data_IF_909926446048
#
_entry.id   IF_909926446048
#
_cell.length_a   1.000
_cell.length_b   1.000
_cell.length_c   1.000
_cell.angle_alpha   90.00
_cell.angle_beta   90.00
_cell.angle_gamma   90.00
#
_symmetry.space_group_name_H-M   'P 1'
#
loop_
_entity.id
_entity.type
_entity.pdbx_description
1 polymer ?
#
# COMPACT_ATOMS: atom_id res chain seq x y z
N UNK A 1 69.88 -25.89 -16.29
CA UNK A 1 69.18 -24.63 -16.66
C UNK A 1 67.81 -25.16 -15.54
N UNK A 2 67.81 -24.47 -14.53
CA UNK A 2 66.95 -24.52 -13.16
C UNK A 2 66.20 -23.35 -13.55
N UNK A 3 64.74 -23.79 -13.48
CA UNK A 3 64.16 -22.22 -13.09
C UNK A 3 63.74 -21.94 -11.91
N UNK A 4 64.15 -20.79 -11.04
CA UNK A 4 63.97 -20.45 -10.00
C UNK A 4 62.18 -19.60 -10.16
N UNK A 5 61.89 -19.76 -9.29
CA UNK A 5 60.62 -19.46 -8.87
C UNK A 5 60.57 -18.51 -8.11
N UNK A 6 59.50 -17.18 -8.19
CA UNK A 6 59.59 -16.21 -7.46
C UNK A 6 58.69 -16.37 -6.23
N UNK A 7 59.14 -15.42 -5.07
CA UNK A 7 58.92 -15.43 -3.52
C UNK A 7 57.47 -14.93 -3.85
N UNK A 8 56.72 -15.71 -2.43
CA UNK A 8 55.20 -15.36 -2.30
C UNK A 8 55.46 -14.47 -1.39
N UNK A 9 54.05 -13.76 -2.19
CA UNK A 9 53.43 -12.73 -1.22
C UNK A 9 52.54 -13.44 0.12
N UNK A 10 53.31 -12.60 1.24
CA UNK A 10 52.61 -13.26 2.37
C UNK A 10 51.44 -12.08 2.50
N UNK A 11 50.49 -12.95 2.72
CA UNK A 11 49.01 -11.77 2.60
C UNK A 11 48.70 -12.30 4.38
N UNK A 12 48.42 -11.21 5.30
CA UNK A 12 47.95 -11.72 6.55
C UNK A 12 46.90 -11.92 6.49
N UNK A 13 45.53 -12.62 7.87
CA UNK A 13 44.33 -12.61 7.43
C UNK A 13 43.77 -11.36 8.23
N UNK A 14 42.41 -10.96 7.50
CA UNK A 14 41.58 -9.95 7.32
C UNK A 14 40.85 -11.18 8.68
N UNK A 15 40.88 -10.06 9.72
CA UNK A 15 40.00 -10.30 10.81
C UNK A 15 38.70 -9.84 10.62
N UNK A 16 37.36 -10.54 10.82
CA UNK A 16 36.26 -10.31 10.37
C UNK A 16 35.75 -9.19 11.93
N UNK A 17 34.85 -7.87 11.10
CA UNK A 17 34.74 -7.10 11.87
C UNK A 17 33.99 -7.22 12.90
N UNK A 18 34.46 -7.55 14.68
CA UNK A 18 33.91 -7.43 15.58
C UNK A 18 32.42 -6.67 16.24
N UNK A 19 31.83 -7.29 15.95
CA UNK A 19 30.09 -6.86 16.48
C UNK A 19 30.02 -6.63 17.56
N UNK A 20 30.47 -4.83 18.29
CA UNK A 20 30.14 -4.59 18.79
C UNK A 20 29.16 -4.44 19.44
N UNK A 21 28.52 -5.32 20.15
CA UNK A 21 26.88 -4.89 21.31
C UNK A 21 27.15 -4.27 22.47
N UNK A 22 26.59 -2.89 21.86
CA UNK A 22 26.34 -2.11 22.54
C UNK A 22 25.04 -2.00 23.74
N UNK A 23 25.57 -1.94 25.11
CA UNK A 23 24.58 -2.11 25.92
C UNK A 23 23.65 -0.49 25.91
N UNK A 24 22.39 -0.68 26.00
CA UNK A 24 21.75 0.59 26.49
C UNK A 24 22.48 1.15 27.64
N UNK A 25 22.74 2.74 27.50
CA UNK A 25 23.33 3.63 28.45
C UNK A 25 21.94 4.08 29.36
N UNK A 26 21.84 4.19 30.76
CA UNK A 26 20.70 4.17 31.35
C UNK A 26 20.76 5.83 31.50
N UNK A 27 19.54 5.90 30.93
CA UNK A 27 19.23 7.80 31.11
C UNK A 27 18.68 7.87 31.68
N UNK A 28 19.20 9.39 32.39
CA UNK A 28 18.36 10.18 33.75
C UNK A 28 17.19 9.92 33.50
N UNK A 29 16.44 10.57 34.67
CA UNK A 29 14.81 10.87 34.41
C UNK A 29 14.72 12.21 34.03
N UNK A 30 15.34 13.24 33.65
CA UNK A 30 15.25 15.07 33.97
C UNK A 30 15.32 15.38 32.45
N UNK A 31 13.69 15.04 31.80
CA UNK A 31 13.69 16.29 31.04
C UNK A 31 12.77 15.71 29.95
N UNK A 32 11.32 15.22 31.00
CA UNK A 32 9.91 15.21 30.38
C UNK A 32 8.75 16.29 30.86
N UNK A 33 9.11 17.69 30.44
CA UNK A 33 7.93 18.38 30.25
C UNK A 33 8.01 19.35 29.20
N UNK A 34 6.96 19.02 28.26
CA UNK A 34 6.83 19.65 27.16
C UNK A 34 5.82 18.98 25.97
N UNK A 35 4.86 18.08 26.68
CA UNK A 35 3.94 17.32 25.27
C UNK A 35 3.06 18.08 25.19
N UNK A 36 2.19 18.37 24.20
CA UNK A 36 1.03 19.28 23.84
C UNK A 36 0.37 18.44 24.34
N UNK A 37 -0.70 19.09 24.95
CA UNK A 37 -1.85 18.08 25.75
C UNK A 37 -2.95 17.66 24.82
N UNK A 38 -2.64 17.57 22.96
CA UNK A 38 -3.82 16.82 22.86
C UNK A 38 -3.77 15.76 22.05
N UNK A 39 -2.61 15.25 22.71
CA UNK A 39 -1.98 13.77 22.01
C UNK A 39 -2.15 12.69 22.68
N UNK A 40 -2.52 13.04 24.44
CA UNK A 40 -2.78 11.82 25.19
C UNK A 40 -4.40 11.37 25.23
N UNK A 41 -5.15 12.43 24.96
CA UNK A 41 -6.85 12.58 25.28
C UNK A 41 -7.45 11.88 23.97
N UNK A 42 -6.31 11.60 23.18
CA UNK A 42 -6.77 11.08 21.95
C UNK A 42 -6.57 9.57 21.64
N UNK A 43 -5.37 8.84 22.54
CA UNK A 43 -5.11 7.62 23.12
C UNK A 43 -5.90 7.00 24.13
N UNK A 44 -6.51 8.21 25.23
CA UNK A 44 -7.39 7.74 26.19
C UNK A 44 -8.89 7.70 25.39
N UNK A 45 -9.11 8.34 24.48
CA UNK A 45 -10.37 8.43 23.80
C UNK A 45 -10.34 7.05 23.32
N UNK A 46 -9.08 6.56 21.95
CA UNK A 46 -9.80 5.34 21.36
C UNK A 46 -9.27 4.52 21.94
N UNK A 47 -8.96 4.40 23.60
CA UNK A 47 -8.27 3.19 24.61
C UNK A 47 -10.24 2.75 25.15
N UNK A 48 -10.91 3.96 25.20
CA UNK A 48 -12.02 3.91 26.22
C UNK A 48 -13.16 3.54 24.70
N UNK A 49 -13.30 3.52 23.63
CA UNK A 49 -13.86 2.66 22.37
C UNK A 49 -14.04 1.01 22.68
N UNK A 50 -13.05 0.02 23.35
CA UNK A 50 -13.32 -0.91 23.69
C UNK A 50 -12.93 -1.20 24.67
N UNK A 51 -13.45 -0.75 25.97
CA UNK A 51 -14.27 -1.04 27.33
C UNK A 51 -15.78 -1.32 27.06
N UNK A 52 -16.18 -1.97 26.47
CA UNK A 52 -17.40 -2.77 26.34
C UNK A 52 -17.48 -4.24 26.72
N UNK A 53 -18.02 -4.84 27.89
CA UNK A 53 -17.91 -6.04 28.38
C UNK A 53 -18.24 -6.87 27.04
N UNK A 54 -17.00 -7.82 26.75
CA UNK A 54 -17.77 -9.31 26.28
C UNK A 54 -18.18 -10.01 27.40
N UNK A 55 -19.12 -10.78 26.93
CA UNK A 55 -19.83 -11.85 28.05
C UNK A 55 -18.97 -12.88 27.49
N UNK A 56 -18.34 -13.47 28.38
CA UNK A 56 -17.66 -14.63 28.79
C UNK A 56 -18.74 -16.42 27.75
N UNK A 57 -18.32 -16.76 27.11
CA UNK A 57 -18.50 -17.62 26.28
C UNK A 57 -19.21 -19.11 27.29
N UNK A 58 -20.46 -19.10 27.24
CA UNK A 58 -20.77 -20.62 28.35
C UNK A 58 -21.13 -21.66 26.95
N UNK A 59 -20.83 -22.18 27.13
CA UNK A 59 -21.52 -23.86 26.56
C UNK A 59 -22.19 -23.76 25.20
N UNK A 60 -20.80 -24.24 24.61
CA UNK A 60 -21.56 -25.96 23.38
C UNK A 60 -23.53 -26.33 23.10
N UNK A 61 -23.61 -25.26 22.53
CA UNK A 61 -24.90 -25.90 21.70
C UNK A 61 -24.31 -26.03 20.29
N UNK A 62 -24.89 -27.28 20.01
CA UNK A 62 -24.97 -27.81 18.61
C UNK A 62 -26.11 -27.27 17.92
N UNK A 63 -25.74 -26.37 16.88
CA UNK A 63 -26.75 -25.81 15.86
C UNK A 63 -26.38 -26.05 14.63
N UNK A 64 -27.26 -26.69 14.27
CA UNK A 64 -27.14 -27.64 12.93
C UNK A 64 -27.81 -26.80 12.21
N UNK A 65 -26.98 -25.83 11.43
CA UNK A 65 -27.44 -24.66 10.09
C UNK A 65 -27.59 -25.49 8.67
N UNK A 66 -29.42 -25.99 8.73
CA UNK A 66 -29.00 -26.53 7.18
C UNK A 66 -29.18 -25.27 6.06
N UNK A 67 -28.34 -24.79 5.15
CA UNK A 67 -28.28 -23.58 4.29
C UNK A 67 -29.04 -24.56 3.37
N UNK A 68 -30.36 -23.77 2.69
CA UNK A 68 -30.92 -24.37 1.99
C UNK A 68 -30.01 -23.42 0.63
N UNK A 69 -28.74 -24.30 0.10
CA UNK A 69 -28.32 -24.25 -1.36
C UNK A 69 -30.00 -23.70 -2.52
N UNK A 70 -30.56 -22.63 -2.59
CA UNK A 70 -31.12 -22.40 -3.76
C UNK A 70 -30.26 -22.65 -4.86
N UNK A 71 -29.85 -23.64 -5.55
CA UNK A 71 -29.39 -23.67 -7.24
C UNK A 71 -29.59 -22.28 -7.91
N UNK A 72 -28.49 -21.43 -8.50
CA UNK A 72 -29.51 -20.33 -9.31
C UNK A 72 -30.16 -21.06 -10.99
N UNK A 73 -31.14 -21.34 -11.64
CA UNK A 73 -31.58 -21.60 -12.55
C UNK A 73 -30.85 -21.10 -13.20
N UNK A 74 -30.74 -22.76 -14.17
CA UNK A 74 -30.45 -22.54 -16.10
C UNK A 74 -30.87 -21.19 -16.63
N UNK A 75 -30.24 -20.70 -16.81
CA UNK A 75 -30.59 -19.55 -18.34
C UNK A 75 -31.07 -20.59 -19.37
N UNK A 76 -32.29 -20.61 -20.06
CA UNK A 76 -32.63 -20.42 -21.29
C UNK A 76 -32.03 -19.88 -22.16
N UNK A 77 -31.00 -20.81 -23.32
CA UNK A 77 -30.67 -19.71 -24.38
C UNK A 77 -31.60 -19.60 -25.45
N UNK A 78 -32.13 -18.76 -25.28
CA UNK A 78 -32.74 -18.33 -26.30
C UNK A 78 -31.74 -17.66 -28.03
N UNK A 79 -32.45 -19.11 -28.78
CA UNK A 79 -31.14 -18.88 -30.04
C UNK A 79 -32.21 -18.46 -30.78
N UNK A 80 -31.67 -16.64 -31.45
CA UNK A 80 -32.32 -15.49 -32.30
C UNK A 80 -30.79 -15.22 -33.10
N UNK A 81 -30.86 -15.00 -33.92
CA UNK A 81 -30.44 -13.63 -34.88
C UNK A 81 -28.97 -13.39 -35.10
N UNK A 82 -28.31 -14.06 -35.66
CA UNK A 82 -26.81 -13.91 -35.94
C UNK A 82 -26.77 -12.83 -37.04
N UNK A 83 -26.74 -11.58 -36.35
CA UNK A 83 -26.08 -10.40 -37.64
C UNK A 83 -24.52 -10.17 -37.17
N UNK A 84 -23.44 -10.23 -38.21
CA UNK A 84 -22.01 -10.31 -37.62
C UNK A 84 -22.16 -8.14 -37.54
N UNK A 85 -22.32 -7.62 -36.07
CA UNK A 85 -21.79 -6.65 -35.88
C UNK A 85 -19.75 -6.71 -35.68
N UNK A 86 -20.05 -5.85 -36.71
CA UNK A 86 -18.59 -5.19 -37.10
C UNK A 86 -17.77 -4.76 -36.14
N UNK A 87 -17.20 -5.03 -35.32
CA UNK A 87 -16.46 -4.61 -33.67
C UNK A 87 -15.62 -3.28 -34.61
N UNK A 88 -15.96 -2.29 -34.07
CA UNK A 88 -15.26 -1.00 -34.27
C UNK A 88 -13.35 -1.30 -33.90
N UNK A 89 -12.57 -1.25 -34.32
CA UNK A 89 -11.31 -1.28 -34.17
C UNK A 89 -11.35 0.11 -33.43
N UNK A 90 -11.21 0.45 -32.47
CA UNK A 90 -11.09 1.90 -31.35
C UNK A 90 -9.21 1.58 -31.31
N UNK A 91 -8.72 2.50 -32.07
CA UNK A 91 -7.00 2.64 -32.18
C UNK A 91 -7.16 2.95 -30.38
N UNK A 92 -6.46 2.40 -29.89
CA UNK A 92 -5.94 3.02 -28.40
C UNK A 92 -5.36 4.64 -28.30
N UNK A 93 -6.10 4.98 -27.86
CA UNK A 93 -6.08 6.74 -27.46
C UNK A 93 -5.22 6.35 -26.52
N UNK A 94 -3.78 6.78 -26.95
CA UNK A 94 -2.52 7.15 -25.97
C UNK A 94 -3.04 8.02 -24.54
N UNK A 95 -3.55 6.99 -23.47
CA UNK A 95 -3.69 7.97 -22.48
C UNK A 95 -2.67 8.51 -21.93
N UNK A 96 -2.76 10.25 -22.02
CA UNK A 96 -1.60 10.53 -21.81
C UNK A 96 -1.31 10.79 -20.27
N UNK A 97 -0.21 10.13 -19.47
CA UNK A 97 -0.30 10.04 -18.67
C UNK A 97 0.36 11.02 -17.66
N UNK A 98 -0.02 11.44 -16.64
CA UNK A 98 0.07 11.71 -15.31
C UNK A 98 1.67 12.81 -15.63
N UNK A 99 0.57 14.42 -15.10
CA UNK A 99 2.34 15.70 -15.44
C UNK A 99 3.41 15.26 -14.19
N UNK A 100 3.63 15.96 -13.59
CA UNK A 100 5.25 15.85 -13.78
C UNK A 100 5.53 14.91 -14.30
N UNK A 101 5.64 14.38 -15.08
CA UNK A 101 6.63 13.33 -15.68
C UNK A 101 7.75 12.76 -14.42
N UNK A 102 7.27 11.36 -13.84
CA UNK A 102 8.26 10.34 -13.62
C UNK A 102 9.00 10.07 -15.01
N UNK A 103 9.26 10.85 -15.65
CA UNK A 103 10.18 10.61 -16.43
C UNK A 103 12.17 11.06 -16.71
N UNK A 104 11.60 10.77 -14.88
CA UNK A 104 13.19 11.29 -14.25
C UNK A 104 13.58 9.89 -14.18
N UNK A 105 14.86 10.10 -15.36
CA UNK A 105 15.81 9.11 -15.52
C UNK A 105 16.26 8.70 -14.87
N UNK A 106 16.30 8.61 -13.56
CA UNK A 106 17.17 8.56 -12.30
C UNK A 106 16.99 6.79 -11.94
N UNK A 107 15.77 6.63 -12.21
CA UNK A 107 15.54 5.02 -11.67
C UNK A 107 16.09 4.11 -12.83
N UNK A 108 16.69 3.12 -12.30
CA UNK A 108 17.26 2.07 -13.17
C UNK A 108 15.46 1.71 -13.85
N UNK A 109 15.79 1.28 -15.32
CA UNK A 109 15.12 0.88 -16.14
C UNK A 109 14.24 -0.77 -15.41
N UNK A 110 13.27 -0.93 -15.47
CA UNK A 110 12.39 -2.14 -15.04
C UNK A 110 12.50 -3.22 -15.67
N UNK A 111 13.60 -4.31 -15.02
CA UNK A 111 13.58 -5.34 -15.79
C UNK A 111 12.32 -6.09 -16.72
N UNK A 112 12.02 -6.34 -17.96
CA UNK A 112 11.57 -6.75 -18.56
C UNK A 112 10.43 -8.32 -18.10
N UNK A 113 9.32 -8.52 -17.58
CA UNK A 113 8.61 -9.60 -17.62
C UNK A 113 9.27 -10.79 -18.37
N UNK A 114 9.44 -12.27 -18.05
CA UNK A 114 10.13 -13.35 -18.50
C UNK A 114 11.50 -12.86 -18.95
N UNK A 115 12.33 -11.95 -18.34
CA UNK A 115 13.51 -12.00 -18.19
C UNK A 115 14.39 -13.36 -18.15
N UNK A 116 15.28 -13.91 -18.21
CA UNK A 116 16.41 -14.95 -17.89
C UNK A 116 16.88 -14.83 -16.50
N UNK A 117 16.41 -16.15 -15.63
CA UNK A 117 16.98 -15.75 -14.50
C UNK A 117 17.74 -15.11 -14.13
N UNK A 118 19.32 -15.63 -14.91
CA UNK A 118 20.79 -15.31 -14.87
C UNK A 118 21.13 -13.77 -14.91
N UNK A 119 19.74 -12.79 -15.44
CA UNK A 119 19.75 -11.43 -15.37
C UNK A 119 19.42 -10.55 -14.31
N UNK A 120 18.57 -11.24 -13.45
CA UNK A 120 18.45 -10.69 -11.90
C UNK A 120 20.74 -11.06 -10.95
N UNK A 121 20.77 -10.28 -10.45
CA UNK A 121 21.96 -10.46 -9.91
C UNK A 121 21.74 -10.27 -8.42
N UNK A 122 21.29 -9.28 -8.10
CA UNK A 122 20.51 -8.73 -7.00
C UNK A 122 18.94 -8.83 -6.48
N UNK A 123 18.80 -8.75 -5.25
CA UNK A 123 17.21 -8.79 -5.19
C UNK A 123 16.86 -7.28 -5.21
N UNK A 124 17.77 -6.12 -5.35
CA UNK A 124 16.97 -5.10 -5.72
C UNK A 124 16.36 -5.22 -7.60
N UNK A 125 17.05 -5.72 -7.94
CA UNK A 125 17.18 -5.57 -9.75
C UNK A 125 15.76 -6.96 -9.79
N UNK A 126 15.48 -7.75 -9.07
CA UNK A 126 14.48 -8.52 -8.76
C UNK A 126 13.22 -8.19 -8.29
N UNK A 127 13.25 -6.93 -7.28
CA UNK A 127 11.99 -5.91 -7.09
C UNK A 127 11.61 -4.86 -7.73
N UNK A 128 12.88 -4.57 -8.74
CA UNK A 128 12.51 -3.77 -10.03
C UNK A 128 11.76 -4.61 -11.28
N UNK A 129 11.69 -5.55 -11.17
CA UNK A 129 10.76 -6.15 -12.04
C UNK A 129 9.37 -6.04 -12.37
N UNK A 130 9.22 -5.86 -13.86
CA UNK A 130 7.83 -5.34 -13.97
C UNK A 130 6.55 -6.43 -13.65
N UNK A 131 5.41 -6.16 -13.38
CA UNK A 131 4.81 -6.70 -13.21
C UNK A 131 4.03 -7.10 -14.47
N UNK A 132 3.42 -8.68 -14.10
CA UNK A 132 2.73 -8.74 -15.50
C UNK A 132 1.61 -8.28 -16.31
N UNK A 133 1.24 -8.26 -17.04
CA UNK A 133 0.28 -7.58 -18.03
C UNK A 133 -1.29 -7.56 -16.77
N UNK A 134 -2.23 -6.58 -16.36
CA UNK A 134 -3.40 -6.72 -15.93
C UNK A 134 -4.14 -7.78 -16.23
N UNK A 135 -5.10 -8.39 -16.50
CA UNK A 135 -5.98 -9.24 -16.73
C UNK A 135 -7.02 -8.52 -17.10
N UNK A 136 -8.00 -8.58 -18.40
CA UNK A 136 -9.25 -8.10 -18.36
C UNK A 136 -10.40 -8.35 -17.54
N UNK A 137 -11.29 -7.11 -17.61
CA UNK A 137 -12.52 -7.35 -16.54
C UNK A 137 -13.51 -8.16 -17.70
N UNK A 138 -13.88 -9.23 -17.07
CA UNK A 138 -14.83 -10.08 -17.89
C UNK A 138 -16.16 -9.75 -18.45
N UNK A 139 -16.66 -8.09 -18.42
CA UNK A 139 -17.16 -7.33 -19.20
C UNK A 139 -17.18 -6.04 -18.91
N UNK A 140 -17.11 -5.45 -20.15
CA UNK A 140 -16.84 -3.81 -20.40
C UNK A 140 -17.84 -3.09 -18.62
N UNK A 141 -17.42 -2.26 -18.24
CA UNK A 141 -18.32 -1.73 -17.28
C UNK A 141 -18.51 -2.45 -16.11
N UNK A 142 -18.39 -3.59 -15.64
CA UNK A 142 -18.58 -4.73 -14.68
C UNK A 142 -17.88 -4.54 -13.50
N UNK A 143 -17.92 -4.43 -12.02
CA UNK A 143 -17.10 -4.20 -11.35
C UNK A 143 -17.18 -2.56 -10.83
N UNK A 144 -18.05 -1.73 -11.72
CA UNK A 144 -17.90 -0.24 -11.11
C UNK A 144 -17.93 0.17 -9.82
N UNK A 145 -18.90 -0.55 -9.32
CA UNK A 145 -19.71 -0.56 -8.13
C UNK A 145 -18.79 -0.47 -6.73
N UNK A 146 -18.50 0.21 -5.92
CA UNK A 146 -18.02 0.51 -5.08
C UNK A 146 -18.95 0.35 -3.68
N UNK A 147 -18.74 -0.76 -2.32
CA UNK A 147 -19.59 -0.72 -1.51
C UNK A 147 -19.85 0.49 -0.97
N UNK A 148 -20.95 0.56 -0.22
CA UNK A 148 -21.52 1.84 0.27
C UNK A 148 -21.19 2.07 1.65
N UNK A 149 -20.73 3.17 2.60
CA UNK A 149 -20.09 3.25 3.85
C UNK A 149 -21.34 2.74 4.63
N UNK A 150 -20.68 1.79 5.08
CA UNK A 150 -21.96 1.09 6.35
C UNK A 150 -22.29 2.12 7.58
N UNK A 151 -22.27 1.74 8.83
CA UNK A 151 -22.80 2.87 9.78
C UNK A 151 -21.75 2.79 10.56
N UNK A 152 -20.92 1.78 10.84
CA UNK A 152 -19.68 2.65 11.40
C UNK A 152 -18.89 3.52 11.19
N UNK A 153 -18.88 3.30 9.30
CA UNK A 153 -17.88 4.28 8.87
C UNK A 153 -18.49 5.60 8.55
N UNK A 154 -19.38 5.68 8.49
CA UNK A 154 -20.29 7.02 8.57
C UNK A 154 -20.51 7.88 9.93
N UNK A 155 -20.67 6.65 10.95
CA UNK A 155 -21.06 7.05 12.30
C UNK A 155 -19.62 7.38 13.40
N UNK A 156 -18.33 7.60 11.97
CA UNK A 156 -16.92 7.75 12.77
C UNK A 156 -16.91 9.11 13.92
N UNK A 157 -16.31 9.20 14.88
CA UNK A 157 -16.68 10.34 15.94
C UNK A 157 -15.66 11.17 15.53
N UNK A 158 -16.30 12.75 15.19
CA UNK A 158 -15.89 13.78 14.71
C UNK A 158 -14.87 14.25 14.92
N UNK A 159 -14.13 13.71 16.04
CA UNK A 159 -12.88 14.22 16.41
C UNK A 159 -11.52 13.06 15.64
N UNK A 160 -12.20 12.12 15.27
CA UNK A 160 -10.74 11.62 14.34
C UNK A 160 -11.41 11.43 12.96
N UNK A 161 -12.74 11.93 12.68
CA UNK A 161 -12.75 11.71 10.95
C UNK A 161 -11.44 12.45 10.11
N UNK A 162 -11.41 12.19 9.44
CA UNK A 162 -10.17 12.75 8.10
C UNK A 162 -11.05 14.25 7.68
N UNK A 163 -10.37 14.85 7.30
CA UNK A 163 -10.41 16.34 7.58
C UNK A 163 -9.49 17.01 6.00
N UNK A 164 -8.66 16.44 5.75
CA UNK A 164 -7.68 16.93 4.81
C UNK A 164 -6.46 15.52 4.40
N UNK A 165 -6.51 15.94 2.92
CA UNK A 165 -6.09 14.79 2.23
C UNK A 165 -5.09 15.29 1.40
N UNK A 166 -3.70 15.01 1.54
CA UNK A 166 -2.52 15.70 1.88
C UNK A 166 -1.27 15.11 0.35
N UNK A 167 -1.87 15.37 -0.95
CA UNK A 167 -0.84 14.24 -2.22
C UNK A 167 0.55 14.73 -1.72
N UNK A 168 1.22 13.96 -1.95
CA UNK A 168 2.86 13.74 -1.30
C UNK A 168 3.77 12.92 -2.68
N UNK A 169 4.33 13.98 -3.31
CA UNK A 169 4.59 13.17 -4.49
C UNK A 169 5.92 12.43 -4.67
N UNK A 170 6.61 12.51 -3.60
CA UNK A 170 7.13 11.96 -3.08
C UNK A 170 7.48 10.86 -1.66
N UNK A 171 5.87 10.78 -1.35
CA UNK A 171 5.77 10.19 -0.42
C UNK A 171 6.64 8.69 0.30
N UNK A 172 6.42 7.77 -1.03
CA UNK A 172 7.82 6.17 -0.99
C UNK A 172 8.83 6.44 -1.44
N UNK A 173 9.15 7.52 -2.74
CA UNK A 173 10.42 7.56 -3.53
C UNK A 173 11.44 8.30 -2.53
N UNK A 174 11.00 8.73 -1.26
CA UNK A 174 11.73 9.40 -0.15
C UNK A 174 12.56 8.29 0.83
N UNK A 175 11.95 7.02 0.46
CA UNK A 175 13.11 6.18 0.91
C UNK A 175 13.84 5.16 0.32
N UNK A 176 13.88 5.62 -1.09
CA UNK A 176 14.88 4.68 -2.00
C UNK A 176 15.85 4.56 -1.35
N UNK A 177 16.82 5.31 -1.25
CA UNK A 177 18.12 5.55 -0.33
C UNK A 177 18.30 4.50 1.01
N UNK A 178 17.79 4.48 1.62
CA UNK A 178 17.27 3.37 2.75
C UNK A 178 17.45 1.78 2.13
N UNK A 179 16.21 2.08 1.28
CA UNK A 179 15.81 0.77 0.77
C UNK A 179 16.73 -0.17 -0.07
N UNK A 180 17.56 0.96 -1.09
CA UNK A 180 18.85 0.25 -1.29
C UNK A 180 19.91 -0.10 -0.53
N UNK A 181 20.20 0.53 0.33
CA UNK A 181 21.00 -0.07 1.41
C UNK A 181 20.64 -1.06 2.05
N UNK A 182 19.58 -1.57 2.22
CA UNK A 182 19.35 -2.63 2.95
C UNK A 182 18.93 -3.51 2.22
N UNK A 183 19.10 -3.67 0.91
CA UNK A 183 19.09 -4.59 -0.26
C UNK A 183 20.60 -4.89 -0.39
N UNK A 184 21.45 -3.56 -0.67
CA UNK A 184 23.08 -4.30 -0.76
C UNK A 184 23.47 -5.54 -0.09
N UNK A 185 24.48 -5.71 -1.43
CA UNK A 185 24.70 -6.99 -0.97
C UNK A 185 24.12 -8.79 -0.81
N UNK A 186 22.54 -8.46 -0.72
CA UNK A 186 21.85 -9.71 -1.15
C UNK A 186 22.06 -10.13 -2.05
N UNK A 187 22.71 -10.73 -2.91
CA UNK A 187 23.23 -11.10 -4.21
C UNK A 187 22.50 -12.74 -4.61
N UNK A 188 22.21 -13.07 -5.76
CA UNK A 188 21.68 -14.52 -6.05
C UNK A 188 22.67 -15.63 -6.75
N UNK A 189 23.13 -16.43 -5.26
CA UNK A 189 23.87 -17.88 -6.43
C UNK A 189 23.01 -18.52 -6.91
N UNK A 190 22.92 -18.68 -8.43
CA UNK A 190 22.25 -19.45 -9.47
C UNK A 190 22.41 -20.73 -9.52
N UNK A 191 23.49 -21.36 -8.21
CA UNK A 191 24.49 -22.23 -7.87
C UNK A 191 23.02 -23.31 -6.83
N UNK A 192 22.89 -22.57 -6.19
CA UNK A 192 21.82 -22.39 -4.95
C UNK A 192 20.37 -22.75 -4.91
N UNK A 193 19.54 -24.18 -4.80
CA UNK A 193 18.35 -24.40 -5.17
C UNK A 193 17.45 -23.56 -4.13
N UNK A 194 17.78 -23.22 -2.85
CA UNK A 194 16.71 -22.26 -2.16
C UNK A 194 16.64 -20.73 -2.91
N UNK A 195 17.72 -20.78 -3.78
CA UNK A 195 17.76 -19.16 -4.59
C UNK A 195 16.76 -19.10 -5.69
N UNK A 196 16.64 -20.15 -6.25
CA UNK A 196 15.42 -21.02 -7.61
C UNK A 196 14.58 -20.87 -6.84
N UNK A 197 14.61 -21.46 -5.46
CA UNK A 197 12.84 -21.51 -4.62
C UNK A 197 12.13 -19.90 -4.57
N UNK A 198 13.10 -19.19 -4.12
CA UNK A 198 13.02 -17.41 -3.91
C UNK A 198 12.13 -16.99 -5.13
N UNK A 199 13.20 -16.91 -5.82
CA UNK A 199 13.02 -16.25 -7.34
C UNK A 199 11.54 -16.98 -8.00
N UNK A 200 11.28 -18.10 -7.91
CA UNK A 200 9.90 -18.33 -8.44
C UNK A 200 8.92 -18.16 -7.86
N UNK A 201 8.87 -17.28 -5.96
CA UNK A 201 7.92 -17.05 -6.00
C UNK A 201 8.00 -15.58 -6.17
N UNK A 202 8.91 -14.90 -6.27
CA UNK A 202 9.20 -13.24 -6.61
C UNK A 202 8.95 -12.76 -7.70
N UNK A 203 9.36 -13.63 -8.84
CA UNK A 203 9.03 -13.23 -10.24
C UNK A 203 7.67 -13.37 -10.92
N UNK A 204 7.48 -12.13 -10.86
CA UNK A 204 5.65 -12.14 -11.45
C UNK A 204 5.19 -13.04 -12.51
N UNK A 205 6.32 -13.46 -13.72
CA UNK A 205 5.90 -14.12 -14.54
C UNK A 205 5.87 -15.40 -14.02
N UNK A 206 6.36 -15.88 -12.90
CA UNK A 206 6.28 -17.37 -12.17
C UNK A 206 4.48 -18.01 -11.62
N UNK A 207 3.98 -16.62 -11.70
CA UNK A 207 2.52 -16.78 -10.81
C UNK A 207 1.32 -16.46 -12.46
N UNK A 208 1.96 -15.76 -13.50
CA UNK A 208 0.87 -15.69 -14.65
C UNK A 208 -0.10 -16.64 -14.77
N UNK A 209 0.83 -18.02 -14.89
CA UNK A 209 -0.15 -18.93 -15.66
C UNK A 209 -0.97 -19.92 -14.32
N UNK A 210 -0.67 -18.74 -13.12
CA UNK A 210 -1.73 -19.21 -11.76
C UNK A 210 -2.76 -18.05 -11.66
N UNK A 211 -2.72 -17.02 -11.83
CA UNK A 211 -3.60 -16.09 -12.03
C UNK A 211 -4.74 -16.49 -12.69
N UNK A 212 -6.06 -15.26 -12.46
CA UNK A 212 -6.95 -15.01 -13.25
C UNK A 212 -6.35 -14.27 -14.30
N UNK A 213 -7.08 -15.19 -15.54
CA UNK A 213 -7.06 -14.83 -17.07
C UNK A 213 -7.58 -13.66 -17.02
N UNK A 214 -8.78 -13.60 -16.24
CA UNK A 214 -9.74 -12.80 -16.45
C UNK A 214 -10.85 -12.02 -14.76
N UNK A 215 -10.58 -11.28 -14.50
CA UNK A 215 -11.08 -10.67 -13.67
C UNK A 215 -12.81 -10.78 -13.47
N UNK A 216 -13.62 -11.64 -12.68
CA UNK A 216 -14.81 -11.84 -12.07
C UNK A 216 -15.23 -10.84 -11.09
N UNK A 217 -14.13 -10.66 -10.01
CA UNK A 217 -14.31 -10.15 -8.99
C UNK A 217 -12.99 -9.41 -8.05
N UNK A 218 -13.72 -8.76 -6.88
CA UNK A 218 -12.68 -8.17 -6.32
C UNK A 218 -11.69 -9.62 -5.58
N UNK A 219 -11.99 -10.54 -5.28
CA UNK A 219 -10.73 -11.21 -4.75
C UNK A 219 -9.65 -11.74 -5.94
N UNK A 220 -10.08 -11.81 -6.92
CA UNK A 220 -9.10 -12.14 -8.23
C UNK A 220 -8.11 -10.97 -8.09
N UNK A 221 -8.55 -9.64 -8.10
CA UNK A 221 -7.92 -8.59 -7.85
C UNK A 221 -6.88 -8.65 -6.92
N UNK A 222 -7.40 -9.06 -5.24
CA UNK A 222 -6.76 -9.50 -4.39
C UNK A 222 -5.74 -10.65 -4.50
N UNK A 223 -5.67 -11.54 -5.28
CA UNK A 223 -5.19 -12.68 -5.69
C UNK A 223 -4.32 -12.70 -6.36
N UNK A 224 -4.50 -11.48 -7.23
CA UNK A 224 -3.55 -11.16 -7.94
C UNK A 224 -1.92 -9.68 -7.44
N UNK A 225 -2.62 -9.38 -7.23
CA UNK A 225 -1.84 -8.20 -6.18
C UNK A 225 -1.26 -8.86 -4.73
N UNK A 226 -1.58 -10.06 -4.54
CA UNK A 226 -0.71 -10.69 -3.47
C UNK A 226 0.27 -11.46 -3.59
N UNK A 227 -0.35 -11.94 -5.25
CA UNK A 227 0.97 -12.92 -5.70
C UNK A 227 1.53 -12.01 -6.48
N UNK A 228 2.10 -11.36 -7.51
CA UNK A 228 2.44 -10.31 -7.51
C UNK A 228 3.48 -8.96 -7.11
N UNK A 229 2.56 -8.52 -6.01
CA UNK A 229 2.96 -6.84 -5.13
C UNK A 229 3.18 -7.71 -4.06
N UNK A 230 2.47 -7.79 -3.56
CA UNK A 230 2.82 -7.91 -1.48
C UNK A 230 3.66 -9.37 -1.55
N UNK A 231 3.65 -10.47 -2.03
CA UNK A 231 4.66 -11.46 -1.17
C UNK A 231 5.73 -11.18 -1.86
N UNK A 232 6.11 -10.49 -3.07
CA UNK A 232 7.64 -10.69 -3.23
C UNK A 232 8.42 -9.24 -2.48
N UNK A 233 7.58 -8.51 -2.02
CA UNK A 233 7.64 -7.21 -0.78
C UNK A 233 7.66 -7.87 0.44
N UNK A 234 7.10 -8.71 0.81
CA UNK A 234 7.30 -9.07 2.13
C UNK A 234 8.18 -10.39 2.23
N UNK A 235 8.54 -11.00 1.03
CA UNK A 235 9.81 -12.20 1.52
C UNK A 235 10.92 -11.00 1.03
N UNK A 236 11.14 -10.09 0.27
CA UNK A 236 12.46 -9.18 -0.01
C UNK A 236 12.99 -8.92 1.86
N UNK A 237 11.58 -7.96 2.90
CA UNK A 237 12.03 -7.40 3.59
C UNK A 237 12.23 -8.55 4.49
N UNK A 238 12.13 -9.87 4.43
CA UNK A 238 12.17 -10.78 5.41
C UNK A 238 13.92 -11.43 5.06
N UNK A 239 13.69 -11.53 3.72
CA UNK A 239 15.71 -12.01 3.25
C UNK A 239 16.70 -10.49 3.91
N UNK A 240 15.93 -9.50 3.65
CA UNK A 240 16.77 -8.69 4.70
C UNK A 240 17.23 -8.74 6.08
N UNK A 241 15.92 -9.14 6.70
CA UNK A 241 16.07 -9.42 7.93
C UNK A 241 17.08 -10.88 9.05
N UNK A 242 16.89 -11.39 7.47
CA UNK A 242 18.03 -12.44 7.65
C UNK A 242 19.09 -12.47 7.25
N UNK A 243 19.67 -11.27 6.61
CA UNK A 243 21.28 -10.83 5.81
C UNK A 243 21.20 -12.33 4.27
N UNK A 244 20.24 -12.97 4.48
CA UNK A 244 20.37 -13.68 3.20
C UNK A 244 19.76 -14.28 2.33
N UNK A 245 19.66 -14.81 1.63
CA UNK A 245 18.57 -15.20 0.49
C UNK A 245 18.36 -16.24 0.24
N UNK A 246 16.49 -16.20 0.96
CA UNK A 246 16.03 -17.83 1.68
C UNK A 246 14.87 -18.02 2.16
N UNK A 247 13.87 -18.93 1.94
CA UNK A 247 12.92 -19.20 2.67
C UNK A 247 12.88 -19.33 4.44
N UNK A 248 12.44 -18.47 5.08
CA UNK A 248 12.57 -18.56 6.35
C UNK A 248 11.11 -18.86 6.80
N UNK A 249 11.34 -20.01 7.58
CA UNK A 249 10.35 -20.40 8.35
C UNK A 249 9.91 -20.07 9.69
N UNK A 250 10.38 -18.92 10.40
CA UNK A 250 10.53 -18.76 11.92
C UNK A 250 8.86 -17.90 12.17
N UNK A 251 8.12 -18.32 13.01
CA UNK A 251 6.85 -17.56 13.30
C UNK A 251 6.96 -16.57 13.31
N UNK A 252 8.16 -15.91 13.65
CA UNK A 252 8.63 -14.43 14.02
C UNK A 252 8.30 -13.21 12.99
N UNK A 253 8.35 -14.10 11.64
CA UNK A 253 8.85 -13.47 10.34
C UNK A 253 7.06 -12.66 9.86
N UNK A 254 6.81 -11.13 9.70
CA UNK A 254 6.13 -10.65 9.06
C UNK A 254 5.36 -11.40 8.55
N UNK A 255 3.97 -11.53 8.30
CA UNK A 255 3.34 -11.93 7.32
C UNK A 255 2.02 -10.87 7.26
N UNK A 256 1.09 -11.83 5.93
CA UNK A 256 -0.69 -11.47 5.42
C UNK A 256 -0.77 -12.32 5.87
N UNK A 257 -2.31 -11.47 6.77
CA UNK A 257 -3.09 -12.30 7.24
C UNK A 257 -4.65 -11.31 6.72
N UNK A 258 -5.58 -12.09 6.30
CA UNK A 258 -7.30 -11.43 6.78
C UNK A 258 -7.21 -10.58 8.21
N UNK A 259 -7.93 -9.48 7.85
CA UNK A 259 -7.96 -9.05 8.70
C UNK A 259 -9.44 -9.57 10.12
N UNK A 260 -8.85 -9.36 11.37
CA UNK A 260 -9.39 -10.27 12.36
C UNK A 260 -11.32 -9.49 12.59
N UNK A 261 -11.98 -10.22 13.31
CA UNK A 261 -13.30 -9.74 13.19
C UNK A 261 -13.77 -8.32 13.94
N UNK A 262 -13.33 -7.58 13.33
CA UNK A 262 -13.13 -6.16 13.44
C UNK A 262 -14.97 -5.43 12.59
N UNK A 263 -15.21 -4.75 13.29
CA UNK A 263 -16.35 -4.17 12.82
C UNK A 263 -16.18 -3.24 11.51
N UNK A 264 -14.78 -2.98 11.10
CA UNK A 264 -14.68 -2.19 9.70
C UNK A 264 -13.50 -3.33 9.38
N UNK A 265 -13.79 -4.62 8.67
CA UNK A 265 -12.56 -5.10 7.87
C UNK A 265 -12.11 -4.63 6.61
N UNK A 266 -10.75 -4.59 6.95
CA UNK A 266 -9.76 -4.76 5.63
C UNK A 266 -9.79 -5.78 5.09
N UNK A 267 -9.15 -5.55 3.31
CA UNK A 267 -9.13 -7.11 2.94
C UNK A 267 -7.98 -7.71 2.79
N UNK A 268 -7.23 -7.20 3.22
CA UNK A 268 -5.78 -7.60 4.04
C UNK A 268 -5.20 -6.48 5.48
N UNK A 269 -4.46 -7.34 5.77
CA UNK A 269 -3.78 -6.43 7.11
C UNK A 269 -2.20 -7.32 6.97
N UNK A 270 -1.24 -6.78 7.18
CA UNK A 270 0.39 -6.69 7.27
C UNK A 270 0.50 -6.89 8.73
N UNK A 271 0.82 -7.92 9.56
CA UNK A 271 0.84 -8.11 11.08
C UNK A 271 2.50 -8.33 11.41
N UNK A 272 3.06 -7.63 11.80
CA UNK A 272 4.75 -8.00 12.56
C UNK A 272 4.47 -8.01 13.92
N UNK A 273 5.43 -9.25 13.90
CA UNK A 273 5.72 -9.10 15.36
C UNK A 273 6.40 -8.16 16.47
N UNK A 274 6.24 -7.84 17.77
CA UNK A 274 7.11 -7.17 18.33
C UNK A 274 7.03 -7.16 19.61
N UNK A 275 8.48 -7.15 20.35
CA UNK A 275 8.96 -8.36 21.37
C UNK A 275 8.12 -7.84 22.81
N UNK A 276 7.51 -6.53 22.98
CA UNK A 276 6.57 -6.43 23.90
C UNK A 276 5.44 -6.15 23.82
N UNK A 277 4.77 -5.88 22.30
CA UNK A 277 3.46 -5.92 22.17
C UNK A 277 2.97 -7.57 21.57
N UNK A 278 3.77 -8.58 20.96
CA UNK A 278 3.41 -9.33 20.23
C UNK A 278 2.53 -9.07 19.08
N UNK A 279 1.76 -10.06 18.23
CA UNK A 279 1.27 -9.82 16.85
C UNK A 279 0.79 -8.47 16.68
N UNK A 280 1.06 -8.01 16.17
CA UNK A 280 0.37 -6.34 15.76
C UNK A 280 -0.26 -5.93 14.56
N UNK A 281 -1.16 -5.48 14.11
CA UNK A 281 -1.20 -4.53 12.77
C UNK A 281 -0.70 -4.03 12.20
N UNK A 282 0.55 -3.52 11.68
CA UNK A 282 1.29 -2.80 11.42
C UNK A 282 0.66 -2.17 10.11
N UNK A 283 -0.10 -2.28 9.29
CA UNK A 283 -0.69 -1.95 7.80
C UNK A 283 -1.79 -2.43 7.26
N UNK A 284 -2.89 -1.76 6.92
CA UNK A 284 -3.86 -1.90 5.85
C UNK A 284 -3.82 -2.52 4.63
N UNK A 285 -3.98 -3.47 4.10
CA UNK A 285 -4.33 -3.51 2.43
C UNK A 285 -5.77 -3.77 1.78
N UNK A 286 -5.87 -2.86 1.17
CA UNK A 286 -7.35 -2.56 0.69
C UNK A 286 -7.27 -2.66 -1.22
N UNK A 287 -8.05 -3.44 -1.74
CA UNK A 287 -7.91 -3.89 -3.06
C UNK A 287 -9.67 -3.46 -3.43
N UNK A 288 -9.28 -3.14 -4.80
CA UNK A 288 -10.66 -2.40 -5.81
C UNK A 288 -10.44 -2.95 -7.01
N UNK A 289 -11.58 -3.06 -8.07
CA UNK A 289 -11.49 -3.63 -9.35
C UNK A 289 -10.63 -2.54 -10.09
N UNK A 290 -9.92 -2.45 -10.93
CA UNK A 290 -9.47 -1.31 -11.61
C UNK A 290 -10.50 -0.84 -12.58
N UNK A 291 -11.75 -0.74 -12.79
CA UNK A 291 -13.18 -0.15 -13.17
C UNK A 291 -13.36 0.43 -11.77
N UNK A 292 -13.27 0.51 -10.49
CA UNK A 292 -13.53 1.48 -9.50
C UNK A 292 -12.43 2.17 -9.38
N UNK A 293 -11.01 2.37 -9.98
CA UNK A 293 -10.02 3.69 -10.28
C UNK A 293 -10.56 4.68 -11.36
N UNK A 294 -11.25 4.12 -12.29
CA UNK A 294 -11.65 4.50 -13.52
C UNK A 294 -12.97 5.24 -13.77
N UNK A 295 -12.55 6.47 -13.53
CA UNK A 295 -13.88 7.67 -14.28
C UNK A 295 -14.05 8.18 -15.99
N UNK A 296 -14.60 7.56 -16.60
CA UNK A 296 -14.96 8.10 -17.70
C UNK A 296 -13.22 7.98 -18.86
N UNK A 297 -12.63 7.01 -18.10
CA UNK A 297 -10.86 6.60 -18.80
C UNK A 297 -10.05 7.01 -18.50
N UNK A 298 -10.39 7.97 -17.11
CA UNK A 298 -9.38 8.95 -16.15
C UNK A 298 -8.92 8.36 -14.76
N UNK A 299 -8.23 8.30 -14.16
CA UNK A 299 -8.35 7.71 -13.02
C UNK A 299 -8.99 8.63 -11.39
N UNK A 300 -9.89 8.36 -10.82
CA UNK A 300 -10.28 9.17 -9.67
C UNK A 300 -9.38 9.90 -9.01
N UNK A 301 -8.35 9.65 -8.80
CA UNK A 301 -6.76 10.06 -7.85
C UNK A 301 -6.38 11.34 -8.80
N UNK A 302 -6.47 11.37 -9.96
CA UNK A 302 -5.82 11.80 -11.07
C UNK A 302 -5.88 13.82 -10.63
N UNK A 303 -7.04 14.11 -10.46
CA UNK A 303 -6.85 15.19 -9.92
C UNK A 303 -6.46 15.76 -8.81
N UNK A 304 -5.92 15.13 -7.72
CA UNK A 304 -5.03 15.44 -6.72
C UNK A 304 -4.24 15.38 -6.57
N UNK A 305 -3.39 14.90 -7.66
CA UNK A 305 -2.34 15.05 -8.76
C UNK A 305 -1.99 16.21 -9.58
N UNK A 306 -3.03 16.80 -9.91
CA UNK A 306 -2.73 18.14 -10.87
C UNK A 306 -1.97 19.49 -9.70
N UNK A 307 -0.65 19.14 -9.67
CA UNK A 307 -0.63 20.30 -8.55
C UNK A 307 0.88 21.20 -9.47
N UNK A 308 0.62 22.58 -9.43
CA UNK A 308 1.64 23.28 -10.04
C UNK A 308 2.79 23.36 -9.61
N UNK A 309 4.30 23.30 -10.71
CA UNK A 309 5.28 22.79 -10.35
C UNK A 309 6.04 23.39 -9.19
N UNK A 310 5.55 24.82 -8.61
CA UNK A 310 6.25 25.29 -7.48
C UNK A 310 4.92 25.36 -6.28
N UNK A 311 4.30 24.88 -6.69
CA UNK A 311 3.60 24.74 -4.98
C UNK A 311 4.07 23.67 -3.73
N UNK A 312 4.29 24.34 -2.31
CA UNK A 312 4.87 23.78 -1.44
C UNK A 312 4.67 22.26 -1.40
N UNK A 313 5.56 21.18 -0.85
CA UNK A 313 5.07 20.30 -0.04
C UNK A 313 4.32 20.37 1.33
N UNK A 314 2.88 19.17 1.04
CA UNK A 314 2.05 20.00 2.05
C UNK A 314 0.83 20.18 1.92
N UNK A 315 0.65 20.79 0.97
CA UNK A 315 -0.79 21.33 0.68
C UNK A 315 -2.05 19.97 0.61
N UNK A 316 -2.94 21.07 0.90
CA UNK A 316 -3.77 19.85 1.57
C UNK A 316 -5.17 20.43 0.98
N UNK A 317 -5.81 19.26 0.47
CA UNK A 317 -7.26 19.19 0.04
C UNK A 317 -8.23 18.75 0.83
N UNK A 318 -9.16 19.81 1.18
CA UNK A 318 -10.13 19.53 2.23
C UNK A 318 -10.81 18.68 2.03
N UNK A 319 -11.20 18.11 3.12
CA UNK A 319 -12.07 16.41 3.01
C UNK A 319 -13.07 16.98 3.94
N UNK A 320 -14.63 16.61 3.30
CA UNK A 320 -15.85 16.46 4.37
C UNK A 320 -16.56 14.96 4.44
N UNK A 321 -16.27 14.86 5.16
CA UNK A 321 -16.98 13.64 5.83
C UNK A 321 -18.27 12.83 5.57
N UNK A 322 -18.71 12.17 4.89
CA UNK A 322 -19.88 11.43 4.53
C UNK A 322 -20.86 11.57 5.64
N UNK A 323 -22.21 12.52 5.73
CA UNK A 323 -22.75 12.16 6.61
C UNK A 323 -23.79 11.42 6.06
N UNK A 324 -25.21 11.07 7.00
CA UNK A 324 -26.30 9.76 7.20
C UNK A 324 -26.57 9.70 5.74
N UNK A 325 -26.73 10.59 4.85
CA UNK A 325 -28.01 11.22 4.28
C UNK A 325 -27.34 11.17 2.27
N UNK A 326 -25.97 11.11 2.73
CA UNK A 326 -25.04 12.01 1.93
C UNK A 326 -24.06 10.51 1.63
N UNK A 327 -23.88 9.56 0.87
CA UNK A 327 -23.11 8.27 0.19
C UNK A 327 -21.59 9.01 -0.16
N UNK A 328 -21.51 10.28 -1.06
CA UNK A 328 -20.32 11.15 -1.46
C UNK A 328 -20.29 9.97 -2.73
N UNK A 329 -18.93 10.33 -3.53
CA UNK A 329 -18.71 9.79 -4.78
C UNK A 329 -18.10 8.44 -4.70
N UNK A 330 -17.55 8.19 -5.54
CA UNK A 330 -16.47 7.05 -5.51
C UNK A 330 -14.97 7.26 -4.92
N UNK A 331 -14.28 8.28 -5.41
CA UNK A 331 -13.21 8.55 -4.49
C UNK A 331 -13.53 8.90 -2.46
N UNK A 332 -14.81 9.69 -2.57
CA UNK A 332 -15.20 9.94 -1.47
C UNK A 332 -15.10 8.51 0.04
N UNK A 333 -15.56 7.79 -0.85
CA UNK A 333 -16.24 6.32 -0.51
C UNK A 333 -15.29 5.70 0.05
N UNK A 334 -13.83 5.74 -1.20
CA UNK A 334 -13.08 5.14 -0.77
C UNK A 334 -11.79 5.60 0.45
N UNK A 335 -11.64 6.68 0.33
CA UNK A 335 -11.01 6.95 1.06
C UNK A 335 -11.58 7.47 2.50
N UNK A 336 -13.12 7.12 2.65
CA UNK A 336 -13.32 7.22 4.28
C UNK A 336 -13.34 5.90 4.82
N UNK A 337 -13.39 4.96 3.34
CA UNK A 337 -13.31 3.39 4.25
C UNK A 337 -11.84 2.98 4.55
N UNK A 338 -10.86 3.24 3.54
CA UNK A 338 -9.54 3.46 4.23
C UNK A 338 -9.03 4.23 5.33
N UNK A 339 -9.63 5.58 5.65
CA UNK A 339 -9.51 6.01 6.77
C UNK A 339 -9.70 5.40 8.18
N UNK A 340 -10.95 4.74 7.88
CA UNK A 340 -12.18 3.96 9.09
C UNK A 340 -10.92 2.79 8.90
N UNK A 341 -10.19 2.28 8.15
CA UNK A 341 -9.51 0.84 8.57
C UNK A 341 -8.19 0.88 9.55
N UNK A 342 -7.78 2.08 8.92
CA UNK A 342 -6.54 2.52 9.31
C UNK A 342 -6.59 3.02 11.10
N UNK A 343 -7.72 3.58 11.44
CA UNK A 343 -7.91 4.18 12.88
C UNK A 343 -8.58 3.06 13.79
N UNK A 344 -8.99 2.20 12.81
CA UNK A 344 -9.78 0.62 13.55
C UNK A 344 -8.63 -0.53 13.78
N UNK A 345 -8.08 -0.51 13.06
CA UNK A 345 -6.79 -0.89 13.13
C UNK A 345 -5.27 -0.74 13.78
N UNK A 346 -5.72 0.45 14.26
CA UNK A 346 -4.91 1.69 14.92
C UNK A 346 -3.33 1.35 14.42
N UNK A 347 -3.27 1.79 13.10
CA UNK A 347 -1.99 1.24 12.05
C UNK A 347 -2.13 2.74 11.65
N UNK A 348 -0.89 2.99 11.00
CA UNK A 348 -0.49 4.28 10.30
C UNK A 348 -0.46 4.44 9.29
N UNK A 349 -0.10 3.25 8.22
CA UNK A 349 0.15 2.86 6.97
C UNK A 349 -0.80 2.09 6.01
N UNK A 350 -1.05 2.35 5.20
CA UNK A 350 -2.14 1.57 4.24
C UNK A 350 -1.56 1.76 2.77
N UNK A 351 -1.84 0.43 2.08
CA UNK A 351 -1.82 -0.04 0.58
C UNK A 351 -3.32 -0.01 0.04
N UNK A 352 -3.76 0.64 -1.23
CA UNK A 352 -4.38 0.74 -1.78
C UNK A 352 -4.31 0.71 -3.26
N UNK A 353 -4.69 -0.47 -3.62
CA UNK A 353 -4.38 -1.24 -5.13
C UNK A 353 -5.89 -1.93 -6.03
N UNK A 354 -5.68 -2.04 -7.59
CA UNK A 354 -6.75 -2.14 -8.35
C UNK A 354 -6.00 -2.93 -9.11
N UNK A 355 -4.87 -3.88 -9.39
CA UNK A 355 -3.94 -4.51 -9.75
C UNK A 355 -3.02 -3.46 -10.83
N UNK A 356 -4.10 -2.19 -11.33
CA UNK A 356 -3.02 -1.50 -12.26
C UNK A 356 -2.67 -0.31 -11.93
N UNK A 357 -2.86 0.30 -10.89
CA UNK A 357 -2.24 0.77 -10.27
C UNK A 357 -2.36 0.61 -8.96
N UNK A 358 -1.47 1.54 -8.04
CA UNK A 358 -0.97 0.94 -6.55
C UNK A 358 -0.66 2.53 -6.15
N UNK A 359 -2.16 2.89 -4.59
CA UNK A 359 -1.60 4.17 -4.41
C UNK A 359 -0.67 3.66 -2.40
N UNK A 360 -0.36 3.96 -1.76
CA UNK A 360 0.70 4.02 -0.50
C UNK A 360 0.01 5.53 0.76
N UNK A 361 -0.52 4.94 1.73
CA UNK A 361 -1.50 5.69 2.30
C UNK A 361 -0.45 5.96 3.34
N UNK A 362 -0.60 7.73 3.99
CA UNK A 362 0.18 7.50 5.60
C UNK A 362 -0.81 8.76 6.44
N UNK A 363 -0.65 7.90 7.50
CA UNK A 363 -1.15 8.52 8.93
C UNK A 363 0.06 9.26 9.47
N UNK A 364 -0.10 10.28 10.05
CA UNK A 364 0.43 11.07 11.25
C UNK A 364 0.13 11.29 12.50
N UNK A 365 0.41 11.40 13.74
CA UNK A 365 0.24 11.63 14.97
C UNK A 365 0.48 12.78 15.18
N UNK A 366 1.74 13.51 14.49
CA UNK A 366 1.41 15.48 14.91
C UNK A 366 0.07 15.87 14.11
N UNK A 367 -0.43 15.27 13.31
CA UNK A 367 -1.86 15.59 12.20
C UNK A 367 -2.67 14.75 11.75
N UNK A 368 -3.64 14.19 13.30
CA UNK A 368 -4.51 12.94 13.47
C UNK A 368 -5.03 13.39 12.50
N UNK A 369 -6.02 14.32 11.43
CA UNK A 369 -7.14 14.54 10.64
C UNK A 369 -6.48 14.45 9.25
N UNK A 370 -5.72 14.04 8.87
CA UNK A 370 -5.16 14.01 7.70
C UNK A 370 -4.04 13.22 7.01
N UNK A 371 -4.44 12.52 5.71
CA UNK A 371 -3.94 11.35 5.04
C UNK A 371 -3.20 11.81 3.99
N UNK A 372 -2.10 11.28 4.03
CA UNK A 372 -0.85 11.60 3.03
C UNK A 372 -0.86 10.54 1.90
N UNK A 373 -0.90 10.53 0.63
CA UNK A 373 -1.62 9.86 -0.15
C UNK A 373 -0.09 10.28 -1.36
N UNK A 374 0.63 9.22 -1.91
CA UNK A 374 1.80 8.96 -2.91
C UNK A 374 0.90 8.98 -4.07
N UNK A 375 1.32 9.80 -5.29
CA UNK A 375 1.18 9.51 -6.72
C UNK A 375 0.81 8.22 -7.08
N UNK A 376 0.04 7.23 -8.38
CA UNK A 376 -0.56 6.41 -8.77
C UNK A 376 1.39 5.46 -9.35
N UNK A 377 1.23 4.52 -8.19
CA UNK A 377 2.69 3.52 -8.97
C UNK A 377 1.26 2.69 -9.92
N UNK A 378 1.94 2.84 -11.20
CA UNK A 378 1.75 2.05 -12.18
C UNK A 378 2.54 0.69 -12.83
N UNK A 379 2.58 -0.43 -13.73
CA UNK A 379 3.14 -1.17 -14.11
C UNK A 379 4.90 -0.31 -13.66
N UNK A 380 5.06 0.42 -14.67
CA UNK A 380 5.91 0.74 -15.06
C UNK A 380 6.71 1.45 -13.92
N UNK A 381 6.09 1.58 -13.13
CA UNK A 381 6.62 2.91 -12.12
C UNK A 381 7.65 1.42 -10.51
N UNK A 382 7.49 0.39 -10.69
CA UNK A 382 8.16 -0.47 -10.18
C UNK A 382 7.39 -0.79 -8.66
N UNK A 383 5.79 -0.88 -8.81
CA UNK A 383 5.56 -1.09 -7.66
C UNK A 383 5.70 -2.22 -6.60
N UNK A 384 5.98 -3.56 -7.12
CA UNK A 384 6.63 -4.13 -6.52
C UNK A 384 8.28 -4.01 -5.29
N UNK A 385 8.84 -3.01 -5.93
CA UNK A 385 9.86 -2.01 -5.40
C UNK A 385 9.25 -1.37 -4.26
N UNK A 386 8.38 -0.27 -4.84
CA UNK A 386 7.74 0.62 -3.78
C UNK A 386 6.98 -0.17 -2.62
N UNK A 387 6.12 -1.45 -2.81
CA UNK A 387 5.67 -1.76 -1.97
C UNK A 387 6.64 -2.56 -0.63
N UNK A 388 7.72 -3.07 -1.17
CA UNK A 388 9.32 -3.41 -0.11
C UNK A 388 9.20 -2.30 0.31
N UNK A 389 9.35 -0.85 0.04
CA UNK A 389 9.84 -0.22 0.91
C UNK A 389 8.94 -0.08 1.96
N UNK A 390 7.52 -0.15 1.34
CA UNK A 390 6.58 0.32 2.35
C UNK A 390 6.62 -0.60 3.55
N UNK A 391 6.18 -2.19 3.37
CA UNK A 391 6.81 -3.00 3.90
C UNK A 391 7.88 -3.07 5.27
N UNK A 392 9.37 -2.83 4.15
CA UNK A 392 10.37 -2.33 5.41
C UNK A 392 9.46 -1.41 6.27
N UNK A 393 9.59 -0.22 6.19
CA UNK A 393 8.56 0.80 6.77
C UNK A 393 7.84 -0.15 8.32
N UNK A 394 7.01 -0.46 7.54
CA UNK A 394 5.61 -1.11 8.61
C UNK A 394 6.18 -1.93 9.53
N UNK A 395 7.58 -2.72 9.14
CA UNK A 395 8.23 -4.03 10.08
C UNK A 395 9.56 -3.30 10.93
N UNK A 396 9.70 -1.89 11.01
CA UNK A 396 10.64 -1.30 11.34
C UNK A 396 12.27 -1.76 10.77
N UNK A 397 12.13 -2.27 9.42
CA UNK A 397 13.48 -2.21 8.87
C UNK A 397 14.33 -1.24 8.69
N UNK A 398 12.83 -0.42 8.20
CA UNK A 398 12.83 1.75 7.95
C UNK A 398 12.63 2.27 8.86
N UNK A 399 13.29 3.32 9.58
CA UNK A 399 12.54 4.13 10.49
C UNK A 399 11.75 4.45 10.01
N UNK A 400 10.31 4.84 10.95
CA UNK A 400 9.27 6.03 10.50
C UNK A 400 9.75 7.14 10.79
N UNK A 401 10.86 7.60 10.92
CA UNK A 401 11.47 8.91 10.98
C UNK A 401 11.96 9.14 9.93
N UNK A 402 12.36 8.24 8.97
CA UNK A 402 12.41 8.61 7.76
C UNK A 402 11.36 8.91 6.67
N UNK A 403 10.15 8.61 7.13
CA UNK A 403 9.22 9.42 6.19
C UNK A 403 8.57 10.56 6.77
N UNK A 404 9.38 11.68 6.07
CA UNK A 404 9.19 12.63 6.25
C UNK A 404 7.64 13.03 5.87
N UNK A 405 6.64 13.56 6.73
CA UNK A 405 5.22 14.00 6.21
C UNK A 405 5.20 15.32 7.12
N UNK A 406 4.90 16.44 5.47
CA UNK A 406 5.15 17.81 6.18
C UNK A 406 3.92 18.19 7.10
N UNK A 407 3.83 19.53 7.10
CA UNK A 407 2.65 19.78 7.32
C UNK A 407 1.63 20.49 6.82
N UNK A 408 -0.16 20.03 7.03
CA UNK A 408 -0.76 20.07 6.10
C UNK A 408 -0.64 21.27 5.59
N UNK A 409 -1.10 22.10 4.60
CA UNK A 409 -0.98 23.54 4.49
C UNK A 409 -2.45 23.74 3.99
N UNK A 410 -3.13 24.45 4.93
CA UNK A 410 -4.22 24.83 4.71
C UNK A 410 -4.29 26.68 4.48
N UNK A 411 -3.95 27.42 4.87
CA UNK A 411 -3.98 28.72 4.65
C UNK A 411 -4.34 29.68 3.29
N UNK A 412 -4.20 28.88 2.25
CA UNK A 412 -4.47 29.03 0.89
C UNK A 412 -5.85 28.80 0.52
N UNK A 413 -6.27 27.91 1.76
CA UNK A 413 -8.58 27.79 1.70
C UNK A 413 -8.74 29.23 1.96
N UNK A 414 -10.00 29.22 1.17
CA UNK A 414 -10.90 30.56 0.95
C UNK A 414 -11.53 30.09 2.57
N UNK A 415 -11.83 31.37 3.31
CA UNK A 415 -12.30 31.65 4.41
C UNK A 415 -14.29 31.12 4.13
N UNK A 416 -14.99 31.06 2.46
CA UNK A 416 -15.74 29.97 2.47
C UNK A 416 -15.28 28.76 3.12
N UNK A 417 -14.54 28.26 2.68
CA UNK A 417 -14.06 27.03 1.70
C UNK A 417 -13.63 26.53 3.56
N UNK A 418 -12.93 27.13 4.29
CA UNK A 418 -12.70 26.77 6.01
C UNK A 418 -13.94 26.52 6.64
N UNK A 419 -15.04 27.36 6.64
CA UNK A 419 -16.40 27.67 7.21
C UNK A 419 -17.39 26.69 6.66
N UNK A 420 -17.34 26.23 5.22
CA UNK A 420 -17.91 25.64 4.82
C UNK A 420 -18.63 24.04 5.31
N UNK A 421 -19.39 24.39 6.21
CA UNK A 421 -19.62 22.73 6.68
C UNK A 421 -21.17 22.35 6.56
N UNK A 422 -21.51 20.90 5.90
CA UNK A 422 -22.45 19.82 5.83
C UNK A 422 -23.47 20.09 4.10
N UNK A 423 -22.33 21.29 3.34
CA UNK A 423 -23.29 20.81 1.52
C UNK A 423 -22.64 20.07 0.97
N UNK A 424 -21.65 20.15 0.95
CA UNK A 424 -20.26 19.05 -0.12
C UNK A 424 -20.06 17.80 0.43
N UNK A 425 -19.75 16.62 0.27
CA UNK A 425 -19.10 15.51 0.83
C UNK A 425 -18.44 15.38 0.29
N UNK A 426 -17.01 14.59 0.57
CA UNK A 426 -16.11 14.53 -0.16
C UNK A 426 -14.70 15.66 -0.34
N UNK A 427 -13.95 15.43 -1.28
CA UNK A 427 -13.22 16.00 -1.94
C UNK A 427 -13.87 17.78 -2.08
N UNK A 428 -13.37 18.76 -1.24
CA UNK A 428 -14.17 20.16 -1.77
C UNK A 428 -13.24 20.73 -3.32
N UNK A 429 -14.18 20.63 -3.75
CA UNK A 429 -13.22 20.83 -5.39
C UNK A 429 -12.76 22.14 -5.72
N UNK A 430 -13.08 23.35 -4.89
CA UNK A 430 -12.31 24.27 -4.65
C UNK A 430 -10.93 24.50 -4.08
N UNK A 431 -10.61 23.49 -3.27
CA UNK A 431 -9.19 22.84 -2.64
C UNK A 431 -8.66 21.82 -3.55
N UNK A 432 -8.99 21.59 -4.92
CA UNK A 432 -7.86 20.82 -5.93
C UNK A 432 -6.58 22.09 -5.85
N UNK A 433 -5.53 21.00 -6.54
CA UNK A 433 -4.69 21.18 -6.21
C UNK A 433 -4.13 23.04 -7.20
N UNK A 434 -4.30 22.29 -8.55
CA UNK A 434 -4.88 23.25 -9.60
C UNK A 434 -4.81 24.61 -8.84
N UNK A 435 -6.16 24.61 -8.18
CA UNK A 435 -6.39 25.81 -7.97
C UNK A 435 -5.56 26.74 -6.79
N UNK A 436 -4.47 26.10 -6.66
CA UNK A 436 -3.44 26.60 -5.67
C UNK A 436 -2.70 28.04 -6.40
N UNK A 437 -3.33 29.33 -6.15
CA UNK A 437 -2.74 30.31 -6.77
C UNK A 437 -1.32 30.95 -5.70
N UNK A 438 -0.49 31.39 -5.58
CA UNK A 438 0.55 32.20 -4.91
C UNK A 438 0.43 33.01 -4.89
N UNK A 439 0.14 33.71 -3.98
CA UNK A 439 -0.09 35.21 -3.30
C UNK A 439 1.14 35.90 -3.85
N UNK A 440 1.36 36.60 -4.17
CA UNK A 440 2.52 37.17 -5.01
C UNK A 440 3.26 38.43 -4.63
#
# INVERSE_FOLDING_TARGET
>A
MTFDSPPGLNIAPINPPQTTTRHPASLRDDDLERTPIGARDIEDKLSSLHLRDSPSPTTSGSISHSRKQDAPSLFKVDSDGTSPISSPRHQGRQISAFGPRLDDQSRPGSIPTGSPLRLYRTLDEMLRTTPPAIPEIYRRGALSGTKTLNKTEKQLDPGIRLRKVVPLGRLVDQLDDTAEGLLDGLEFDWNNDLHHQVATLMLPASWSFLLPQVINSELDVGSWAGSTLFIPGILAGRMVENGNIGLHRDSRHPFMASAPHISVVADGVFTCMNDELGEHISMTLEHKSPNVFMHKGESIFEELFDVPNDAPDGLAVKFEWPGEHNKGDHLTRILAQVWTQLISNKCFLGILTSCSTTLFLARNKAYPDALFISPPYIRSACPVYACFCWFALASGLIDMDELNLPPPITDWWSDVTKNTSEKSVGIVPETYLKNFVRDS
#
